data_IF_680262045944
#
_entry.id   IF_680262045944
#
_cell.length_a   1.000
_cell.length_b   1.000
_cell.length_c   1.000
_cell.angle_alpha   90.00
_cell.angle_beta   90.00
_cell.angle_gamma   90.00
#
_symmetry.space_group_name_H-M   'P 1'
#
loop_
_entity.id
_entity.type
_entity.pdbx_description
1 polymer ?
#
# COMPACT_ATOMS: atom_id res chain seq x y z
N UNK A 1 -11.93 -16.93 12.01
CA UNK A 1 -11.70 -15.37 11.72
C UNK A 1 -10.61 -15.55 10.92
N UNK A 2 -10.42 -14.52 10.27
CA UNK A 2 -9.91 -14.18 8.74
C UNK A 2 -9.51 -12.63 8.60
N UNK A 3 -8.13 -12.31 7.97
CA UNK A 3 -7.99 -11.49 8.02
C UNK A 3 -7.61 -10.97 6.04
N UNK A 4 -7.51 -10.25 5.49
CA UNK A 4 -7.46 -9.88 4.03
C UNK A 4 -6.58 -8.49 4.40
N UNK A 5 -5.76 -8.10 3.92
CA UNK A 5 -4.45 -7.54 3.49
C UNK A 5 -4.22 -6.65 2.12
N UNK A 6 -4.47 -6.04 1.57
CA UNK A 6 -4.32 -5.71 -0.08
C UNK A 6 -3.72 -5.00 0.31
N UNK A 7 -2.75 -4.88 -0.71
CA UNK A 7 -1.04 -3.96 -0.62
C UNK A 7 -1.75 -3.07 -2.38
N UNK A 8 -1.53 -1.81 -1.49
CA UNK A 8 -1.54 -0.52 -2.73
C UNK A 8 -1.01 -0.12 -2.30
N UNK A 9 -0.82 1.56 -2.49
CA UNK A 9 0.78 2.49 -2.88
C UNK A 9 -0.08 4.10 -2.22
N UNK A 10 1.26 4.77 -2.03
CA UNK A 10 0.54 6.46 -1.84
C UNK A 10 0.00 6.66 -2.64
N UNK A 11 0.28 5.98 -4.65
CA UNK A 11 -0.61 6.44 -5.69
C UNK A 11 -1.81 5.95 -5.85
N UNK A 12 -2.84 5.22 -4.53
CA UNK A 12 -3.90 5.16 -4.56
C UNK A 12 -4.73 6.67 -3.46
N UNK A 13 -3.88 7.36 -3.10
CA UNK A 13 -4.12 8.82 -2.34
C UNK A 13 -3.53 10.05 -3.30
N UNK A 14 -2.58 9.49 -4.11
CA UNK A 14 -2.44 11.17 -4.59
C UNK A 14 -2.34 10.45 -5.94
N UNK A 15 -2.18 11.16 -6.90
CA UNK A 15 -1.82 11.39 -8.57
C UNK A 15 -0.78 12.55 -8.93
N UNK A 16 -0.09 11.73 -9.81
CA UNK A 16 0.95 12.43 -10.71
C UNK A 16 0.92 11.90 -12.17
N UNK A 17 1.33 13.42 -12.60
CA UNK A 17 1.45 13.62 -14.13
C UNK A 17 2.42 11.94 -14.63
N UNK A 18 1.42 11.62 -15.78
CA UNK A 18 2.41 10.62 -16.48
C UNK A 18 1.98 9.34 -15.06
N UNK A 19 1.57 9.08 -14.40
CA UNK A 19 1.08 7.91 -13.30
C UNK A 19 -0.35 7.41 -13.56
N UNK A 20 -1.08 8.01 -14.91
CA UNK A 20 -2.34 7.93 -14.82
C UNK A 20 -3.04 6.48 -14.77
N UNK A 21 -2.55 5.31 -15.28
CA UNK A 21 -2.92 4.19 -15.37
C UNK A 21 -2.90 3.44 -13.58
N UNK A 22 -1.53 3.80 -13.43
CA UNK A 22 -0.95 3.31 -12.36
C UNK A 22 -1.61 3.61 -11.01
N UNK A 23 -1.83 4.87 -11.12
CA UNK A 23 -2.90 5.65 -10.36
C UNK A 23 -4.47 5.28 -10.40
N UNK A 24 -4.77 5.04 -11.59
CA UNK A 24 -6.26 4.19 -11.63
C UNK A 24 -6.46 3.04 -11.08
N UNK A 25 -5.04 1.82 -11.31
CA UNK A 25 -5.35 0.62 -10.66
C UNK A 25 -5.24 0.79 -9.32
N UNK A 26 -4.61 1.61 -8.09
CA UNK A 26 -3.71 2.17 -6.57
C UNK A 26 -5.01 2.24 -6.37
N UNK A 27 -6.11 3.54 -6.57
CA UNK A 27 -7.33 3.99 -6.79
C UNK A 27 -8.35 2.89 -6.79
N UNK A 28 -8.28 2.46 -7.36
CA UNK A 28 -9.36 1.25 -7.74
C UNK A 28 -9.07 -0.09 -6.65
N UNK A 29 -7.95 -0.31 -6.32
CA UNK A 29 -7.57 -1.29 -4.85
C UNK A 29 -8.22 -0.66 -3.79
N UNK A 30 -8.44 0.39 -3.42
CA UNK A 30 -8.71 0.90 -1.90
C UNK A 30 -10.03 1.01 -2.21
N UNK A 31 -11.07 1.57 -3.19
CA UNK A 31 -12.27 1.65 -3.26
C UNK A 31 -12.61 0.46 -3.03
N UNK A 32 -12.13 -0.77 -3.40
CA UNK A 32 -12.71 -1.93 -3.33
C UNK A 32 -12.38 -2.73 -2.19
N UNK A 33 -11.34 -2.42 -1.42
CA UNK A 33 -10.88 -3.04 -0.47
C UNK A 33 -11.76 -2.13 0.66
N UNK A 34 -12.38 -1.25 0.49
CA UNK A 34 -13.39 -0.28 1.73
C UNK A 34 -14.57 -0.97 1.17
N UNK A 35 -15.32 -1.36 -0.32
CA UNK A 35 -16.76 -1.71 -0.26
C UNK A 35 -16.20 -3.13 0.04
N UNK A 36 -15.65 -4.13 -0.22
CA UNK A 36 -15.05 -5.44 0.47
C UNK A 36 -15.57 -5.37 2.20
N UNK A 37 -14.73 -4.34 2.68
CA UNK A 37 -14.69 -4.27 4.17
C UNK A 37 -16.18 -4.29 4.70
N UNK A 38 -16.77 -3.64 3.99
CA UNK A 38 -18.22 -3.10 4.58
C UNK A 38 -19.47 -4.24 3.92
N UNK A 39 -18.67 -5.06 3.41
CA UNK A 39 -19.57 -6.21 2.47
C UNK A 39 -19.24 -7.23 3.70
N UNK A 40 -18.15 -7.86 4.29
CA UNK A 40 -17.53 -9.29 5.25
C UNK A 40 -17.78 -8.42 6.38
N UNK A 41 -17.68 -7.67 7.30
CA UNK A 41 -17.05 -6.82 8.55
C UNK A 41 -18.61 -7.72 9.07
N UNK A 42 -19.40 -7.90 9.34
CA UNK A 42 -20.28 -8.69 9.77
C UNK A 42 -20.02 -10.03 9.96
N UNK A 43 -19.66 -10.75 9.32
CA UNK A 43 -18.56 -11.98 9.59
C UNK A 43 -17.49 -12.02 9.73
N UNK A 44 -16.99 -11.02 10.89
CA UNK A 44 -16.16 -11.20 11.30
C UNK A 44 -14.61 -11.23 10.70
N UNK A 45 -14.32 -11.32 9.69
CA UNK A 45 -13.53 -10.99 8.60
C UNK A 45 -12.55 -9.48 8.90
N UNK A 46 -11.54 -9.09 9.09
CA UNK A 46 -11.20 -7.75 9.15
C UNK A 46 -10.64 -7.53 7.64
N UNK A 47 -10.86 -6.73 7.14
CA UNK A 47 -10.39 -6.28 5.70
C UNK A 47 -9.35 -4.85 5.59
N UNK A 48 -8.41 -4.48 5.51
CA UNK A 48 -7.45 -3.36 5.49
C UNK A 48 -6.57 -3.75 3.99
N UNK A 49 -6.58 -2.05 3.78
CA UNK A 49 -5.54 -2.08 3.25
C UNK A 49 -3.90 -1.48 3.30
N UNK A 50 -2.67 -1.52 2.76
CA UNK A 50 -1.83 -1.21 3.42
C UNK A 50 -1.13 -0.30 1.92
N UNK A 51 -0.81 1.03 2.40
CA UNK A 51 -0.51 1.99 1.29
C UNK A 51 1.11 2.39 1.07
N UNK A 52 2.20 1.50 1.05
CA UNK A 52 3.39 2.01 1.05
C UNK A 52 3.42 3.28 -0.07
N UNK A 53 4.60 4.03 0.37
CA UNK A 53 5.47 5.23 -0.38
C UNK A 53 6.65 4.77 -1.31
N UNK A 54 7.33 4.69 -1.46
CA UNK A 54 8.93 4.52 -1.99
C UNK A 54 9.53 2.78 -1.43
N UNK A 55 9.50 1.98 -2.00
CA UNK A 55 9.96 0.41 -1.21
C UNK A 55 11.13 0.20 -2.61
N UNK A 56 12.09 -0.29 -1.55
CA UNK A 56 13.08 -0.93 -2.46
C UNK A 56 13.21 -2.39 -2.09
N UNK A 57 12.50 -2.95 -3.50
CA UNK A 57 11.99 -3.94 -3.53
C UNK A 57 11.96 -4.35 -5.53
N UNK A 58 11.78 -5.91 -5.58
CA UNK A 58 11.88 -6.36 -7.35
C UNK A 58 10.88 -5.56 -8.19
N UNK A 59 9.70 -5.16 -7.16
CA UNK A 59 8.48 -4.89 -8.22
C UNK A 59 8.56 -3.75 -9.21
N UNK A 60 9.12 -2.96 -9.04
CA UNK A 60 10.15 -1.89 -9.84
C UNK A 60 10.06 -2.49 -11.21
N UNK A 61 11.18 -3.42 -11.19
CA UNK A 61 11.30 -4.08 -12.24
C UNK A 61 10.54 -4.82 -13.31
N UNK A 62 9.45 -5.19 -12.98
CA UNK A 62 8.04 -5.48 -13.12
C UNK A 62 7.10 -4.57 -13.56
N UNK A 63 7.26 -3.50 -13.61
CA UNK A 63 6.36 -2.02 -14.19
C UNK A 63 6.93 -1.43 -15.10
N UNK A 64 6.48 -0.78 -16.24
CA UNK A 64 6.86 0.37 -17.36
C UNK A 64 7.72 1.01 -16.61
N UNK A 65 9.12 1.24 -17.77
CA UNK A 65 9.88 2.51 -17.70
C UNK A 65 9.78 3.44 -17.39
N UNK A 66 8.60 3.99 -17.71
CA UNK A 66 8.38 5.83 -16.98
C UNK A 66 7.99 5.38 -15.50
N UNK A 67 7.21 4.20 -15.05
CA UNK A 67 6.91 3.88 -13.48
C UNK A 67 8.44 3.71 -12.89
N UNK A 68 9.03 2.52 -13.41
CA UNK A 68 10.64 2.34 -12.78
C UNK A 68 11.41 3.84 -12.91
N UNK A 69 11.39 4.25 -13.68
CA UNK A 69 12.36 5.81 -13.23
C UNK A 69 11.74 7.17 -12.75
N UNK A 70 10.20 6.83 -12.10
CA UNK A 70 9.70 7.37 -11.10
C UNK A 70 10.02 7.33 -9.65
N UNK A 71 10.30 5.99 -9.74
CA UNK A 71 10.72 5.19 -8.70
C UNK A 71 12.53 5.61 -7.93
N UNK A 72 12.91 4.86 -9.56
CA UNK A 72 14.23 4.97 -9.13
C UNK A 72 14.54 6.82 -9.38
N UNK A 73 13.91 7.88 -9.50
CA UNK A 73 14.33 9.02 -8.88
C UNK A 73 14.27 9.03 -7.48
N UNK A 74 13.88 8.36 -6.65
CA UNK A 74 14.25 8.29 -5.46
C UNK A 74 15.76 8.50 -4.96
N UNK A 75 16.06 9.93 -3.65
CA UNK A 75 17.00 10.00 -3.93
C UNK A 75 18.53 9.03 -3.45
N UNK A 76 19.36 8.98 -3.96
CA UNK A 76 20.17 7.93 -3.59
C UNK A 76 20.70 8.14 -2.05
N UNK A 77 21.08 9.37 -1.54
CA UNK A 77 21.34 9.13 -0.40
C UNK A 77 20.10 9.64 0.94
N UNK A 78 19.04 8.98 0.58
CA UNK A 78 17.96 8.79 1.35
C UNK A 78 17.46 7.25 0.94
N UNK A 79 17.12 6.94 2.19
CA UNK A 79 16.31 5.84 2.33
C UNK A 79 15.10 5.28 1.95
N UNK A 80 14.64 4.43 1.50
CA UNK A 80 13.04 4.17 0.82
C UNK A 80 12.87 3.00 2.28
N UNK A 81 12.00 2.50 1.99
CA UNK A 81 10.99 1.39 2.83
C UNK A 81 11.84 -0.08 1.97
N UNK A 82 11.61 -0.57 3.08
CA UNK A 82 12.13 -2.25 2.75
C UNK A 82 11.59 -2.72 2.85
N UNK A 83 11.51 -4.49 2.15
CA UNK A 83 10.09 -5.42 1.98
C UNK A 83 9.73 -5.47 4.13
N UNK A 84 11.05 -5.45 4.19
CA UNK A 84 10.91 -5.92 6.42
C UNK A 84 9.81 -4.94 6.50
N UNK A 85 9.88 -3.44 5.95
CA UNK A 85 8.97 -2.72 7.12
C UNK A 85 7.48 -2.87 5.91
N UNK A 86 7.18 -3.03 5.18
CA UNK A 86 6.29 -3.74 4.49
C UNK A 86 5.66 -5.02 5.48
N UNK A 87 6.36 -6.08 5.39
CA UNK A 87 6.11 -7.17 6.22
C UNK A 87 5.92 -6.61 7.58
N UNK A 88 6.18 -6.11 8.38
CA UNK A 88 5.96 -5.59 9.68
C UNK A 88 4.87 -4.47 9.93
N UNK A 89 4.32 -3.77 8.37
CA UNK A 89 3.12 -3.63 8.60
C UNK A 89 1.92 -3.71 8.83
N UNK A 90 2.12 -5.14 7.67
CA UNK A 90 1.00 -6.29 7.92
C UNK A 90 0.76 -6.90 8.71
N UNK A 91 1.76 -7.21 9.48
CA UNK A 91 2.10 -7.58 10.94
C UNK A 91 1.47 -7.01 12.04
N UNK A 92 1.25 -5.50 11.71
CA UNK A 92 0.67 -4.94 12.85
C UNK A 92 -0.66 -5.09 12.85
N UNK A 93 -0.97 -4.98 11.41
CA UNK A 93 -2.46 -5.20 10.75
C UNK A 93 -3.43 -6.43 11.20
N UNK A 94 -2.60 -7.69 11.25
CA UNK A 94 -3.10 -8.63 11.71
C UNK A 94 -3.14 -9.31 13.22
N UNK A 95 -2.57 -8.42 13.43
CA UNK A 95 -1.82 -8.93 15.38
C UNK A 95 -2.57 -8.26 16.12
N UNK A 96 -3.70 -7.06 16.26
CA UNK A 96 -4.46 -6.58 16.42
C UNK A 96 -5.61 -7.00 17.26
N UNK A 97 -5.98 -7.09 18.70
CA UNK A 97 -7.04 -7.55 19.04
C UNK A 97 -8.56 -8.04 17.99
N UNK A 98 -9.18 -8.73 17.95
CA UNK A 98 -9.98 -9.21 17.38
C UNK A 98 -11.45 -7.72 16.83
N UNK A 99 -11.44 -7.27 18.04
CA UNK A 99 -12.49 -6.54 18.20
C UNK A 99 -11.62 -5.00 17.32
N UNK A 100 -10.54 -4.67 17.15
CA UNK A 100 -9.89 -3.36 16.53
C UNK A 100 -9.63 -4.27 15.23
N UNK A 101 -9.65 -3.37 13.71
CA UNK A 101 -9.27 -3.82 12.61
C UNK A 101 -8.84 -2.37 11.87
N UNK A 102 -7.73 -2.51 11.14
CA UNK A 102 -6.64 -1.72 10.98
C UNK A 102 -7.72 -1.61 9.49
N UNK A 103 -8.32 -0.34 9.06
CA UNK A 103 -8.64 -0.61 7.91
C UNK A 103 -8.17 0.08 6.40
N UNK A 104 -7.50 0.64 7.30
CA UNK A 104 -6.30 1.59 6.01
C UNK A 104 -4.95 2.05 7.35
N UNK A 105 -3.27 1.42 6.48
CA UNK A 105 -2.50 1.82 7.33
C UNK A 105 -1.48 2.55 5.96
N UNK A 106 -1.20 3.91 6.22
CA UNK A 106 -0.55 4.49 5.37
C UNK A 106 1.38 4.63 6.27
N UNK A 107 2.02 3.98 5.07
CA UNK A 107 3.36 4.04 5.62
C UNK A 107 4.10 4.35 4.61
N UNK A 108 4.99 5.39 4.61
CA UNK A 108 5.97 6.75 3.78
C UNK A 108 7.93 6.38 4.77
N UNK A 109 8.50 6.24 3.80
CA UNK A 109 9.56 6.63 4.37
C UNK A 109 9.65 7.82 4.82
N UNK A 110 10.53 8.49 6.11
CA UNK A 110 10.66 9.35 6.48
C UNK A 110 11.44 10.52 5.73
N UNK A 111 11.85 10.50 4.45
CA UNK A 111 12.60 11.32 3.79
C UNK A 111 11.52 11.67 2.28
N UNK A 112 10.88 10.88 1.70
CA UNK A 112 9.74 11.08 0.68
C UNK A 112 8.62 12.14 1.16
N UNK A 113 8.82 13.61 0.68
CA UNK A 113 7.90 14.48 1.12
C UNK A 113 6.04 13.81 0.14
#
# INVERSE_FOLDING_TARGET
MADIVNISSIAGRVAWANFGVYNMTKFGVNGFTEALRQEITQSHVRVGVLEPGAVDTELVSHNTEEIQAGVAAFPADKQPLTAEDIADGIAYMVTRPRHASVGELWLMPTDQD
#
